data_IF_680363101917
#
_entry.id   IF_680363101917
#
_cell.length_a   1.000
_cell.length_b   1.000
_cell.length_c   1.000
_cell.angle_alpha   90.00
_cell.angle_beta   90.00
_cell.angle_gamma   90.00
#
_symmetry.space_group_name_H-M   'P 1'
#
loop_
_entity.id
_entity.type
_entity.pdbx_description
1 polymer ?
#
# COMPACT_ATOMS: atom_id res chain seq x y z
N UNK A 1 27.59 -13.35 18.63
CA UNK A 1 26.99 -12.62 17.17
C UNK A 1 27.31 -11.49 16.63
N UNK A 2 27.59 -11.01 15.24
CA UNK A 2 27.77 -9.70 15.62
C UNK A 2 27.27 -9.40 14.31
N UNK A 3 26.27 -8.10 14.85
CA UNK A 3 25.68 -7.49 13.52
C UNK A 3 26.33 -7.13 12.16
N UNK A 4 26.41 -6.81 10.92
CA UNK A 4 26.81 -6.17 10.08
C UNK A 4 26.56 -4.72 9.66
N UNK A 5 27.06 -3.98 8.77
CA UNK A 5 27.56 -3.08 8.90
C UNK A 5 25.82 -2.46 8.93
N UNK A 6 25.14 -2.90 7.44
CA UNK A 6 23.95 -2.78 6.95
C UNK A 6 22.71 -3.08 7.99
N UNK A 7 23.01 -4.31 8.77
CA UNK A 7 22.22 -4.54 9.91
C UNK A 7 21.60 -3.48 10.59
N UNK A 8 22.86 -2.85 11.32
CA UNK A 8 22.80 -1.96 12.19
C UNK A 8 22.21 -0.44 11.87
N UNK A 9 22.63 -0.70 10.97
CA UNK A 9 21.79 0.85 10.01
C UNK A 9 20.47 0.81 9.49
N UNK A 10 20.13 -0.58 9.18
CA UNK A 10 18.55 -0.60 9.18
C UNK A 10 18.12 -0.71 10.23
N UNK A 11 18.50 -1.36 11.61
CA UNK A 11 17.83 -1.18 12.70
C UNK A 11 17.54 0.57 13.66
N UNK A 12 18.94 1.13 12.98
CA UNK A 12 19.03 2.84 13.32
C UNK A 12 18.22 3.61 12.40
N UNK A 13 17.87 3.25 11.34
CA UNK A 13 16.77 3.94 10.58
C UNK A 13 15.63 3.38 11.16
N UNK A 14 14.82 2.30 11.43
CA UNK A 14 13.94 1.96 12.46
C UNK A 14 13.58 2.58 13.78
N UNK A 15 14.60 2.88 14.62
CA UNK A 15 14.70 3.51 15.48
C UNK A 15 14.64 4.80 15.80
N UNK A 16 14.99 5.55 14.76
CA UNK A 16 15.11 7.10 14.25
C UNK A 16 14.24 7.41 13.64
N UNK A 17 13.02 6.49 12.81
CA UNK A 17 11.99 6.82 12.05
C UNK A 17 10.70 6.25 12.98
N UNK A 18 10.91 5.85 13.88
CA UNK A 18 9.99 5.95 14.81
C UNK A 18 9.50 7.01 15.57
N UNK A 19 8.85 7.60 14.82
CA UNK A 19 7.91 9.03 15.32
C UNK A 19 6.91 8.61 15.84
N UNK A 20 6.43 9.61 16.76
CA UNK A 20 5.10 9.46 16.88
C UNK A 20 3.93 9.75 15.20
N UNK A 21 3.54 8.10 14.98
CA UNK A 21 3.05 8.05 13.75
C UNK A 21 1.74 8.18 15.13
N UNK A 22 0.70 9.06 14.11
CA UNK A 22 -0.45 9.18 14.67
C UNK A 22 -1.38 7.85 14.33
N UNK A 23 -0.98 6.87 13.34
CA UNK A 23 -1.30 5.80 13.46
C UNK A 23 -0.60 4.64 13.38
N UNK A 24 -1.62 3.60 13.98
CA UNK A 24 -0.27 2.48 13.90
C UNK A 24 -0.72 1.27 13.27
N UNK A 25 -0.40 0.42 12.80
CA UNK A 25 -0.47 -0.48 11.33
C UNK A 25 -2.17 -1.26 11.38
N UNK A 26 -2.59 -1.40 12.99
CA UNK A 26 -3.87 -2.03 12.52
C UNK A 26 -4.97 -0.58 12.08
N UNK A 27 -4.80 0.88 12.44
CA UNK A 27 -5.76 1.63 11.80
C UNK A 27 -5.23 1.78 10.27
N UNK A 28 -4.57 1.46 10.10
CA UNK A 28 -3.65 1.72 8.39
C UNK A 28 -4.23 0.66 7.98
N UNK A 29 -4.47 -0.08 8.50
CA UNK A 29 -5.74 -1.26 7.25
C UNK A 29 -6.98 -0.80 7.38
N UNK A 30 -7.56 -0.12 8.21
CA UNK A 30 -9.13 0.40 8.34
C UNK A 30 -9.09 1.26 6.86
N UNK A 31 -7.92 1.75 6.80
CA UNK A 31 -7.92 2.96 5.80
C UNK A 31 -7.07 2.86 4.48
N UNK A 32 -6.21 1.65 4.51
CA UNK A 32 -5.75 1.52 2.93
C UNK A 32 -6.27 1.12 1.99
N UNK A 33 -7.48 0.23 1.67
CA UNK A 33 -8.13 0.76 0.71
C UNK A 33 -9.19 1.50 0.54
N UNK A 34 -9.27 2.45 0.83
CA UNK A 34 -9.76 3.27 0.74
C UNK A 34 -8.65 4.54 0.08
N UNK A 35 -7.46 4.45 0.37
CA UNK A 35 -6.23 4.70 -0.12
C UNK A 35 -5.94 4.71 -1.32
N UNK A 36 -6.14 3.19 -1.14
CA UNK A 36 -5.48 2.62 -3.31
C UNK A 36 -6.36 3.34 -3.62
N UNK A 37 -8.11 3.09 -3.51
CA UNK A 37 -8.81 3.62 -4.59
C UNK A 37 -8.67 5.13 -4.82
N UNK A 38 -7.97 5.66 -3.76
CA UNK A 38 -8.34 7.26 -4.07
C UNK A 38 -6.66 7.51 -4.70
N UNK A 39 -5.26 6.87 -4.38
CA UNK A 39 -4.53 6.11 -6.07
C UNK A 39 -4.77 6.03 -7.24
N UNK A 40 -5.67 5.60 -7.25
CA UNK A 40 -5.68 4.98 -8.27
C UNK A 40 -6.46 5.85 -9.34
N UNK A 41 -7.92 6.31 -8.54
CA UNK A 41 -8.49 7.24 -9.16
C UNK A 41 -8.39 8.73 -9.32
N UNK A 42 -7.12 8.86 -8.57
CA UNK A 42 -6.33 10.04 -8.79
C UNK A 42 -7.52 11.63 -7.53
N UNK A 43 -7.98 10.55 -6.81
CA UNK A 43 -8.57 11.36 -6.20
C UNK A 43 -7.76 12.46 -4.89
N UNK A 44 -8.19 13.68 -4.41
CA UNK A 44 -6.79 14.53 -3.81
C UNK A 44 -7.24 13.50 -1.67
N UNK A 45 -6.15 13.40 -1.55
CA UNK A 45 -6.15 12.23 0.02
C UNK A 45 -6.85 13.81 0.75
N UNK A 46 -7.52 13.03 1.59
CA UNK A 46 -8.08 14.04 2.60
C UNK A 46 -7.06 13.82 4.05
N UNK A 47 -7.43 14.24 4.97
CA UNK A 47 -6.10 14.57 6.39
C UNK A 47 -6.24 12.70 6.75
N UNK A 48 -6.79 12.02 6.92
CA UNK A 48 -6.56 10.65 7.07
C UNK A 48 -6.05 10.21 5.98
N UNK A 49 -6.31 10.32 5.21
CA UNK A 49 -5.83 9.54 4.27
C UNK A 49 -3.69 9.44 3.92
N UNK A 50 -3.70 11.09 4.27
CA UNK A 50 -1.85 11.68 4.42
C UNK A 50 -2.08 10.84 5.60
N UNK A 51 -2.31 10.52 7.12
CA UNK A 51 -1.34 9.59 7.31
C UNK A 51 -1.35 8.22 7.28
N UNK A 52 -2.45 7.77 6.60
CA UNK A 52 -1.86 6.53 6.04
C UNK A 52 -0.44 6.73 5.13
N UNK A 53 -0.68 7.57 3.81
CA UNK A 53 0.58 7.65 2.85
C UNK A 53 1.71 7.76 4.24
N UNK A 54 1.98 8.53 5.46
CA UNK A 54 2.78 8.59 6.23
C UNK A 54 3.43 7.35 7.07
N UNK A 55 2.46 6.55 7.46
CA UNK A 55 2.51 5.27 7.73
C UNK A 55 3.58 4.75 6.93
N UNK A 56 2.58 4.33 5.41
CA UNK A 56 3.43 3.46 4.62
C UNK A 56 5.02 3.90 4.09
N UNK A 57 5.00 5.04 4.23
CA UNK A 57 6.47 5.51 4.02
C UNK A 57 7.35 5.08 5.78
N UNK A 58 7.14 5.12 6.56
CA UNK A 58 7.49 5.07 7.57
C UNK A 58 8.16 3.87 7.82
N UNK A 59 6.69 2.54 7.55
CA UNK A 59 6.41 1.01 8.44
C UNK A 59 6.99 0.48 7.07
N UNK A 60 7.84 -0.45 7.11
CA UNK A 60 8.09 -1.56 6.17
C UNK A 60 6.76 -2.06 5.48
N UNK A 61 6.43 -2.82 6.59
CA UNK A 61 5.39 -3.87 6.55
C UNK A 61 3.87 -3.53 5.96
N UNK A 62 3.68 -2.51 6.58
CA UNK A 62 2.34 -1.79 6.39
C UNK A 62 2.26 -1.61 4.29
N UNK A 63 3.96 -0.98 3.73
CA UNK A 63 4.18 -0.85 2.40
C UNK A 63 4.10 -2.15 1.61
N UNK A 64 4.52 -3.27 2.31
CA UNK A 64 4.79 -4.54 1.06
C UNK A 64 3.34 -4.73 1.54
N UNK A 65 2.29 -4.96 2.21
CA UNK A 65 0.63 -5.36 2.03
C UNK A 65 0.59 -4.04 1.03
N UNK A 66 0.44 -2.72 1.39
CA UNK A 66 -0.01 -2.32 0.07
C UNK A 66 0.18 -2.31 -1.45
N UNK A 67 1.28 -2.43 -1.19
CA UNK A 67 1.61 -2.77 -2.72
C UNK A 67 1.23 -4.40 -3.57
N UNK A 68 1.37 -5.64 -2.40
CA UNK A 68 0.60 -6.60 -2.65
C UNK A 68 -1.05 -6.35 -3.18
N UNK A 69 -1.83 -5.41 -2.43
CA UNK A 69 -2.81 -5.13 -2.64
C UNK A 69 -3.21 -4.56 -3.74
N UNK A 70 -1.99 -3.42 -4.03
CA UNK A 70 -1.97 -2.42 -5.85
C UNK A 70 -1.49 -3.75 -7.26
N UNK A 71 -1.27 -4.69 -6.51
CA UNK A 71 -0.78 -5.36 -7.65
C UNK A 71 -1.90 -6.12 -7.79
N UNK A 72 -2.69 -6.71 -6.58
CA UNK A 72 -4.00 -7.36 -7.18
C UNK A 72 -5.12 -6.46 -7.84
N UNK A 73 -4.90 -5.56 -7.47
CA UNK A 73 -6.02 -4.63 -7.74
C UNK A 73 -6.13 -4.15 -9.32
N UNK A 74 -4.98 -4.02 -9.94
CA UNK A 74 -4.58 -3.99 -11.31
C UNK A 74 -4.87 -5.25 -12.05
N UNK A 75 -4.35 -6.68 -11.80
CA UNK A 75 -4.80 -7.63 -12.43
C UNK A 75 -6.17 -7.41 -12.39
N UNK A 76 -7.15 -7.48 -11.25
CA UNK A 76 -8.72 -7.65 -11.25
C UNK A 76 -9.32 -6.38 -12.43
N UNK A 77 -8.00 -4.89 -12.40
CA UNK A 77 -8.76 -4.20 -13.64
C UNK A 77 -8.39 -3.95 -14.63
N UNK A 78 -7.35 -5.34 -14.82
CA UNK A 78 -6.82 -5.29 -16.35
C UNK A 78 -7.92 -6.59 -16.85
N UNK A 79 -8.16 -7.79 -15.99
CA UNK A 79 -9.29 -8.83 -15.95
C UNK A 79 -10.41 -8.43 -16.53
N UNK A 80 -10.96 -7.36 -16.33
CA UNK A 80 -12.37 -6.29 -16.52
C UNK A 80 -12.66 -6.00 -17.85
N UNK A 81 -10.75 -5.58 -18.44
CA UNK A 81 -10.99 -5.54 -20.11
C UNK A 81 -10.72 -6.63 -20.62
N UNK A 82 -10.58 -7.96 -20.13
CA UNK A 82 -10.37 -9.29 -21.32
C UNK A 82 -11.66 -10.07 -21.53
N UNK A 83 -12.45 -9.72 -20.21
CA UNK A 83 -13.97 -10.22 -20.21
C UNK A 83 -14.92 -9.45 -21.87
N UNK A 84 -15.30 -8.52 -22.01
CA UNK A 84 -15.54 -7.71 -23.41
C UNK A 84 -15.26 -8.65 -24.44
N UNK A 85 -14.98 -9.69 -24.64
CA UNK A 85 -14.67 -10.31 -25.79
C UNK A 85 -14.85 -11.87 -25.62
N UNK A 86 -16.11 -12.70 -25.41
CA UNK A 86 -16.28 -13.94 -25.27
C UNK A 86 -18.15 -13.51 -25.93
N UNK A 87 -17.47 -13.57 -27.64
CA UNK A 87 -19.11 -14.21 -28.01
C UNK A 87 -21.00 -13.64 -28.13
N UNK A 88 -20.68 -12.55 -28.58
CA UNK A 88 -21.79 -12.81 -30.00
C UNK A 88 -21.36 -12.72 -31.34
N UNK A 89 -21.85 -15.00 -31.27
CA UNK A 89 -22.09 -15.06 -32.91
C UNK A 89 -21.76 -16.12 -32.72
N UNK A 90 -23.49 -17.57 -32.92
CA UNK A 90 -23.54 -18.10 -34.09
C UNK A 90 -24.80 -19.09 -34.01
N UNK A 91 -25.70 -18.98 -34.96
CA UNK A 91 -27.01 -19.87 -35.29
C UNK A 91 -27.93 -20.07 -34.86
#
# INVERSE_FOLDING_TARGET
MSLSKDQLRSLLTQVVCAQQDPLDCDRCYEHVAEFAEAELTGKPLCEALQAVRTHLQSCPCCRDEYQALMEGLREVLQNECNDSGSGIVDA
#
